data_IF_504073213308
#
_entry.id   IF_504073213308
#
_cell.length_a   1.000
_cell.length_b   1.000
_cell.length_c   1.000
_cell.angle_alpha   90.00
_cell.angle_beta   90.00
_cell.angle_gamma   90.00
#
_symmetry.space_group_name_H-M   'P 1'
#
loop_
_entity.id
_entity.type
_entity.pdbx_description
1 polymer ?
#
# COMPACT_ATOMS: atom_id res chain seq x y z
N UNK A 1 21.64 -16.16 35.95
CA UNK A 1 21.68 -16.26 33.77
C UNK A 1 20.89 -16.34 33.88
N UNK A 2 20.02 -17.52 33.88
CA UNK A 2 18.59 -17.67 33.69
C UNK A 2 17.23 -15.99 34.09
N UNK A 3 17.46 -15.73 35.19
CA UNK A 3 16.45 -14.45 35.39
C UNK A 3 16.84 -13.52 34.48
N UNK A 4 18.16 -13.03 33.58
CA UNK A 4 18.47 -12.07 32.55
C UNK A 4 18.00 -12.55 31.52
N UNK A 5 18.13 -14.02 30.83
CA UNK A 5 17.93 -14.44 29.87
C UNK A 5 15.85 -14.64 29.94
N UNK A 6 15.10 -14.68 31.28
CA UNK A 6 13.85 -14.91 31.27
C UNK A 6 12.97 -13.40 31.07
N UNK A 7 14.07 -12.26 31.79
CA UNK A 7 13.84 -10.57 31.39
C UNK A 7 13.90 -10.77 30.12
N UNK A 8 15.40 -10.71 29.42
CA UNK A 8 15.16 -10.47 28.29
C UNK A 8 14.29 -11.31 26.78
N UNK A 9 13.62 -11.96 27.44
CA UNK A 9 12.72 -13.23 26.56
C UNK A 9 11.44 -12.11 26.60
N UNK A 10 11.30 -11.78 27.61
CA UNK A 10 9.81 -11.25 28.01
C UNK A 10 10.26 -10.02 27.50
N UNK A 11 11.49 -8.70 27.58
CA UNK A 11 11.34 -7.88 26.71
C UNK A 11 10.73 -7.89 24.99
N UNK A 12 11.52 -8.77 24.39
CA UNK A 12 11.85 -9.16 23.51
C UNK A 12 9.90 -9.55 22.54
N UNK A 13 9.31 -10.14 23.07
CA UNK A 13 7.68 -10.59 23.15
C UNK A 13 7.06 -9.37 23.51
N UNK A 14 7.42 -8.20 24.16
CA UNK A 14 6.35 -6.93 24.51
C UNK A 14 7.15 -5.94 23.85
N UNK A 15 8.30 -6.31 22.98
CA UNK A 15 8.46 -5.25 21.92
C UNK A 15 8.18 -5.56 20.77
N UNK A 16 7.69 -7.16 20.26
CA UNK A 16 7.15 -7.70 19.26
C UNK A 16 5.96 -7.34 19.11
N UNK A 17 5.26 -7.31 20.41
CA UNK A 17 3.87 -6.84 20.35
C UNK A 17 3.55 -5.38 19.68
N UNK A 18 3.93 -4.72 20.56
CA UNK A 18 4.03 -3.23 20.50
C UNK A 18 3.97 -3.04 18.90
N UNK A 19 5.43 -3.50 18.20
CA UNK A 19 5.57 -3.51 16.73
C UNK A 19 4.50 -4.09 15.89
N UNK A 20 3.88 -5.06 16.41
CA UNK A 20 2.94 -5.60 15.64
C UNK A 20 1.58 -4.95 15.80
N UNK A 21 0.81 -4.37 16.96
CA UNK A 21 -0.01 -3.66 16.55
C UNK A 21 -0.18 -2.30 15.88
N UNK A 22 1.57 -1.79 15.81
CA UNK A 22 1.58 -0.53 15.11
C UNK A 22 1.92 -0.98 13.75
N UNK A 23 2.50 -2.24 13.28
CA UNK A 23 2.69 -2.63 11.78
C UNK A 23 1.60 -2.82 11.13
N UNK A 24 0.71 -3.88 12.19
CA UNK A 24 -1.01 -4.35 11.20
C UNK A 24 -1.43 -3.27 10.60
N UNK A 25 -1.80 -1.94 10.81
CA UNK A 25 -2.76 -1.02 10.80
C UNK A 25 -1.92 -0.46 9.48
N UNK A 26 -0.58 -0.08 9.69
CA UNK A 26 0.15 0.41 8.50
C UNK A 26 -0.15 -0.72 7.08
N UNK A 27 0.43 -2.00 7.29
CA UNK A 27 -0.20 -2.81 6.07
C UNK A 27 -1.16 -2.88 5.68
N UNK A 28 -2.12 -2.57 6.78
CA UNK A 28 -3.85 -2.59 6.28
C UNK A 28 -3.82 -1.64 5.14
N UNK A 29 -3.46 -0.27 5.39
CA UNK A 29 -3.38 0.95 4.80
C UNK A 29 -2.60 0.49 3.35
N UNK A 30 -1.47 0.13 3.44
CA UNK A 30 -0.71 0.18 2.29
C UNK A 30 -1.31 -1.11 1.58
N UNK A 31 -2.08 -2.02 1.68
CA UNK A 31 -2.24 -3.58 1.50
C UNK A 31 -4.29 -2.82 0.49
N UNK A 32 -4.58 -1.46 0.49
CA UNK A 32 -5.96 -1.17 0.02
C UNK A 32 -5.43 0.22 -0.28
N UNK A 33 -4.23 0.14 -0.65
CA UNK A 33 -3.23 1.33 -1.72
C UNK A 33 -3.29 1.32 -3.26
N UNK A 34 -3.11 -0.08 -3.19
CA UNK A 34 -3.45 -0.89 -4.80
C UNK A 34 -5.01 -0.85 -4.94
N UNK A 35 -5.68 -0.92 -4.27
CA UNK A 35 -6.95 -0.70 -4.61
C UNK A 35 -7.72 0.83 -5.32
N UNK A 36 -7.23 1.53 -4.08
CA UNK A 36 -7.73 2.96 -3.93
C UNK A 36 -7.00 3.63 -5.50
N UNK A 37 -5.71 3.24 -5.82
CA UNK A 37 -5.16 3.48 -7.16
C UNK A 37 -5.72 3.09 -8.55
N UNK A 38 -6.05 1.82 -8.36
CA UNK A 38 -6.74 1.05 -9.53
C UNK A 38 -8.00 2.14 -9.70
N UNK A 39 -8.74 2.39 -8.51
CA UNK A 39 -9.84 3.20 -9.04
C UNK A 39 -9.64 4.68 -9.40
N UNK A 40 -8.59 5.11 -8.74
CA UNK A 40 -8.24 6.34 -9.30
C UNK A 40 -7.80 6.03 -10.78
N UNK A 41 -7.11 5.31 -11.20
CA UNK A 41 -7.18 4.42 -12.67
C UNK A 41 -8.06 4.85 -13.58
N UNK A 42 -9.26 4.21 -12.96
CA UNK A 42 -10.27 3.58 -13.71
C UNK A 42 -11.23 5.31 -14.12
N UNK A 43 -11.16 6.12 -12.89
CA UNK A 43 -12.08 7.63 -12.73
C UNK A 43 -10.99 8.49 -13.78
N UNK A 44 -9.96 8.49 -13.72
CA UNK A 44 -8.87 9.12 -14.86
C UNK A 44 -8.97 8.97 -16.37
N UNK A 45 -8.77 7.30 -16.41
CA UNK A 45 -9.62 6.74 -17.78
C UNK A 45 -11.16 7.47 -18.43
N UNK A 46 -11.62 7.33 -17.55
CA UNK A 46 -13.22 7.95 -17.77
C UNK A 46 -12.63 9.49 -18.44
N UNK A 47 -12.65 9.90 -17.33
CA UNK A 47 -12.42 11.48 -17.56
C UNK A 47 -11.75 12.34 -18.61
N UNK A 48 -10.22 11.23 -19.10
CA UNK A 48 -9.76 11.00 -20.52
C UNK A 48 -10.21 10.69 -21.36
N UNK A 49 -11.15 9.73 -21.42
CA UNK A 49 -12.36 9.69 -22.66
C UNK A 49 -13.36 10.80 -22.92
N UNK A 50 -13.67 11.46 -21.34
CA UNK A 50 -14.63 12.13 -22.05
C UNK A 50 -14.36 13.83 -22.39
N UNK A 51 -13.44 14.36 -21.97
CA UNK A 51 -12.87 15.48 -22.37
C UNK A 51 -11.92 15.37 -23.69
N UNK A 52 -11.14 15.05 -23.41
CA UNK A 52 -10.73 14.55 -25.23
C UNK A 52 -9.63 13.31 -25.51
N UNK A 53 -10.60 12.26 -26.29
CA UNK A 53 -9.90 10.78 -26.47
C UNK A 53 -9.27 10.80 -27.16
N UNK A 54 -8.61 11.63 -28.33
CA UNK A 54 -7.69 11.37 -28.85
C UNK A 54 -6.25 11.99 -28.52
N UNK A 55 -6.20 12.54 -27.36
CA UNK A 55 -4.98 13.01 -26.66
C UNK A 55 -4.31 12.13 -25.84
N UNK A 56 -3.39 11.29 -26.19
CA UNK A 56 -2.59 10.43 -25.47
C UNK A 56 -2.30 11.21 -24.25
N UNK A 57 -1.79 12.21 -24.02
CA UNK A 57 -1.38 12.88 -22.56
C UNK A 57 -2.36 13.02 -21.73
N UNK A 58 -3.60 12.69 -21.20
CA UNK A 58 -4.70 12.36 -20.81
C UNK A 58 -5.09 11.34 -20.28
N UNK A 59 -3.97 10.26 -21.26
CA UNK A 59 -4.21 8.59 -20.49
C UNK A 59 -2.71 8.21 -19.67
N UNK A 60 -1.81 8.99 -19.76
CA UNK A 60 -0.58 9.06 -19.01
C UNK A 60 -0.75 9.15 -17.47
N UNK A 61 -1.55 10.00 -16.76
CA UNK A 61 -2.13 9.89 -15.30
C UNK A 61 -2.60 8.63 -15.55
N UNK A 62 -3.47 7.93 -16.25
CA UNK A 62 -4.11 6.43 -15.40
C UNK A 62 -3.57 5.67 -15.99
N UNK A 63 -2.63 5.40 -16.88
CA UNK A 63 -1.59 4.05 -17.09
C UNK A 63 -0.67 3.88 -15.79
N UNK A 64 -0.07 5.22 -15.84
CA UNK A 64 0.76 5.40 -14.15
C UNK A 64 -0.01 5.02 -13.13
N UNK A 65 -1.63 5.80 -12.72
CA UNK A 65 -2.08 4.63 -11.37
C UNK A 65 -1.84 3.16 -11.87
N UNK A 66 -2.05 2.78 -12.48
CA UNK A 66 -2.40 1.29 -13.07
C UNK A 66 -1.29 0.71 -12.90
N UNK A 67 0.13 1.07 -13.64
CA UNK A 67 1.13 0.37 -12.79
C UNK A 67 1.64 0.53 -11.97
N UNK A 68 1.55 1.76 -11.19
CA UNK A 68 1.87 1.90 -9.77
C UNK A 68 1.23 1.12 -8.74
N UNK A 69 -0.48 0.84 -9.09
CA UNK A 69 -0.93 -0.40 -8.52
C UNK A 69 -0.91 -1.69 -8.64
N UNK A 70 0.19 -1.89 -9.78
CA UNK A 70 0.45 -3.48 -10.47
C UNK A 70 1.55 -3.32 -9.54
N UNK A 71 2.20 -2.74 -9.50
CA UNK A 71 3.88 -3.05 -8.48
C UNK A 71 3.87 -2.84 -7.29
N UNK A 72 2.52 -2.15 -7.01
CA UNK A 72 2.40 -1.96 -5.24
C UNK A 72 1.56 -3.86 -5.00
N UNK A 73 0.68 -4.00 -5.58
CA UNK A 73 0.13 -5.56 -5.48
C UNK A 73 1.12 -6.10 -5.86
N UNK A 74 2.43 -6.13 -6.37
CA UNK A 74 3.31 -7.60 -6.36
C UNK A 74 4.29 -7.24 -5.29
N UNK A 75 4.61 -6.15 -4.53
CA UNK A 75 5.49 -5.67 -3.72
C UNK A 75 4.71 -6.10 -2.00
N UNK A 76 3.30 -5.85 -2.18
CA UNK A 76 2.56 -6.10 -0.46
C UNK A 76 1.55 -7.17 -1.05
#
# INVERSE_FOLDING_TARGET
MITLALVLVAVIVVAAVILSILSVPFLIILGLLPWALTVLGIILLIKALFEKPVRWENFMPAVIAFVVSAVLRWIF
#
